data_IF_347937960853
#
_entry.id   IF_347937960853
#
_cell.length_a   1.000
_cell.length_b   1.000
_cell.length_c   1.000
_cell.angle_alpha   90.00
_cell.angle_beta   90.00
_cell.angle_gamma   90.00
#
_symmetry.space_group_name_H-M   'P 1'
#
loop_
_entity.id
_entity.type
_entity.pdbx_description
1 polymer ?
#
# COMPACT_ATOMS: atom_id res chain seq x y z
N UNK A 1 -20.18 -12.05 -14.53
CA UNK A 1 -20.86 -10.41 -14.34
C UNK A 1 -20.59 -9.92 -12.84
N UNK A 2 -21.53 -11.01 -12.10
CA UNK A 2 -21.04 -10.96 -10.33
C UNK A 2 -20.16 -10.99 -9.64
N UNK A 3 -18.86 -11.19 -10.68
CA UNK A 3 -17.47 -11.44 -9.94
C UNK A 3 -16.51 -9.57 -10.05
N UNK A 4 -16.97 -9.44 -11.51
CA UNK A 4 -16.72 -7.56 -12.02
C UNK A 4 -17.58 -7.04 -10.82
N UNK A 5 -18.39 -7.18 -10.60
CA UNK A 5 -19.32 -6.12 -9.73
C UNK A 5 -18.82 -6.27 -8.26
N UNK A 6 -18.57 -7.40 -7.85
CA UNK A 6 -17.96 -7.63 -6.51
C UNK A 6 -16.78 -6.72 -6.38
N UNK A 7 -15.92 -7.29 -7.35
CA UNK A 7 -14.66 -6.17 -7.64
C UNK A 7 -14.87 -4.67 -7.62
N UNK A 8 -15.52 -4.04 -8.54
CA UNK A 8 -15.77 -2.81 -8.50
C UNK A 8 -16.27 -2.08 -6.94
N UNK A 9 -17.31 -2.78 -5.90
CA UNK A 9 -17.67 -2.49 -4.99
C UNK A 9 -16.79 -2.58 -4.20
N UNK A 10 -15.68 -3.65 -4.27
CA UNK A 10 -14.56 -3.84 -3.18
C UNK A 10 -13.33 -2.74 -3.78
N UNK A 11 -13.42 -2.14 -4.61
CA UNK A 11 -12.18 -1.08 -4.87
C UNK A 11 -12.75 0.22 -4.30
N UNK A 12 -14.26 0.22 -4.72
CA UNK A 12 -14.97 1.41 -4.00
C UNK A 12 -14.46 1.50 -2.42
N UNK A 13 -15.08 0.72 -1.72
CA UNK A 13 -15.01 0.42 -0.16
C UNK A 13 -13.29 0.89 0.09
N UNK A 14 -12.57 0.23 -0.36
CA UNK A 14 -10.72 0.37 -0.26
C UNK A 14 -10.59 2.09 -0.47
N UNK A 15 -11.08 2.49 -1.32
CA UNK A 15 -10.58 3.78 -1.73
C UNK A 15 -11.09 4.73 -0.44
N UNK A 16 -12.81 4.46 0.17
CA UNK A 16 -13.23 5.16 1.22
C UNK A 16 -12.38 5.16 2.65
N UNK A 17 -11.94 3.91 2.79
CA UNK A 17 -11.29 3.37 4.02
C UNK A 17 -9.98 4.04 4.01
N UNK A 18 -9.86 3.63 3.19
CA UNK A 18 -7.97 4.24 3.02
C UNK A 18 -8.11 5.85 3.19
N UNK A 19 -9.31 6.16 2.73
CA UNK A 19 -9.16 8.24 2.93
C UNK A 19 -9.57 8.64 4.17
N UNK A 20 -10.17 7.81 4.65
CA UNK A 20 -11.27 8.13 6.05
C UNK A 20 -9.75 7.61 6.96
N UNK A 21 -9.02 6.49 7.14
CA UNK A 21 -8.13 5.73 8.00
C UNK A 21 -6.89 6.75 8.11
N UNK A 22 -6.49 7.02 6.71
CA UNK A 22 -5.06 7.95 6.60
C UNK A 22 -5.28 9.41 7.22
N UNK A 23 -6.89 9.90 7.30
CA UNK A 23 -6.91 11.15 7.55
C UNK A 23 -6.93 11.06 8.93
N UNK A 24 -7.84 10.42 9.57
CA UNK A 24 -7.89 10.05 11.09
C UNK A 24 -6.74 9.62 12.18
N UNK A 25 -5.80 8.72 11.61
CA UNK A 25 -4.62 8.31 12.30
C UNK A 25 -3.77 10.23 11.69
N UNK A 26 -3.42 10.58 10.82
CA UNK A 26 -2.81 11.73 10.79
C UNK A 26 -3.44 13.24 11.59
N UNK A 27 -4.87 13.20 11.95
CA UNK A 27 -5.31 14.29 12.58
C UNK A 27 -5.06 13.89 14.03
N UNK A 28 -5.07 12.34 14.20
CA UNK A 28 -5.00 12.07 15.87
C UNK A 28 -3.44 11.92 16.63
N UNK A 29 -2.83 11.81 15.74
CA UNK A 29 -1.42 11.81 16.00
C UNK A 29 -0.33 12.86 16.14
N UNK A 30 0.32 13.03 17.69
CA UNK A 30 1.02 13.96 18.10
C UNK A 30 2.05 14.63 16.81
N UNK A 31 2.20 15.71 16.32
CA UNK A 31 2.66 16.59 15.40
C UNK A 31 4.32 16.17 15.34
N UNK A 32 5.03 15.72 16.76
CA UNK A 32 6.63 15.28 16.87
C UNK A 32 6.46 14.19 16.21
N UNK A 33 5.98 13.08 16.59
CA UNK A 33 5.78 11.80 15.68
C UNK A 33 4.73 11.07 14.64
N UNK A 34 4.52 12.08 14.15
CA UNK A 34 3.13 12.22 13.27
C UNK A 34 3.19 10.77 12.24
N UNK A 35 4.89 10.80 11.82
CA UNK A 35 5.70 9.67 10.90
C UNK A 35 5.23 8.40 11.44
N UNK A 36 5.61 8.40 12.94
CA UNK A 36 6.02 7.41 13.68
C UNK A 36 4.56 6.58 13.62
N UNK A 37 3.40 7.10 14.23
CA UNK A 37 2.29 6.76 14.29
C UNK A 37 1.24 6.85 13.06
N UNK A 38 1.60 7.35 11.90
CA UNK A 38 0.57 7.32 10.29
C UNK A 38 1.11 5.70 10.02
N UNK A 39 2.60 5.66 10.37
CA UNK A 39 2.97 4.17 9.47
C UNK A 39 2.40 3.23 9.91
N UNK A 40 1.85 2.78 11.11
CA UNK A 40 1.24 1.87 11.47
C UNK A 40 0.03 1.98 10.78
N UNK A 41 -0.72 2.59 9.77
CA UNK A 41 -1.66 2.31 8.68
C UNK A 41 -1.45 1.10 7.72
N UNK A 42 0.01 1.05 7.40
CA UNK A 42 0.27 0.40 6.19
C UNK A 42 1.42 -0.82 7.10
N UNK A 43 1.54 -1.16 8.54
CA UNK A 43 1.67 -2.27 9.74
C UNK A 43 0.26 -3.13 9.53
N UNK A 44 -0.70 -2.41 9.58
CA UNK A 44 -2.40 -3.30 9.57
C UNK A 44 -2.61 -3.71 8.11
N UNK A 45 -2.14 -2.53 7.20
CA UNK A 45 -1.92 -3.70 5.71
C UNK A 45 -1.38 -4.46 5.50
N UNK A 46 -0.02 -4.40 5.96
CA UNK A 46 1.09 -5.71 5.61
C UNK A 46 0.55 -7.14 6.46
N UNK A 47 0.30 -6.77 7.91
CA UNK A 47 -0.15 -7.80 8.55
C UNK A 47 -1.56 -8.12 8.27
N UNK A 48 -2.34 -7.68 8.27
CA UNK A 48 -3.62 -8.25 7.13
C UNK A 48 -3.17 -9.14 6.57
N UNK A 49 -2.30 -8.92 5.10
CA UNK A 49 -1.61 -9.77 4.44
C UNK A 49 -0.98 -11.23 4.82
N UNK A 50 -0.34 -10.90 5.59
CA UNK A 50 0.33 -11.87 7.15
C UNK A 50 -1.13 -12.63 7.16
N UNK A 51 -1.70 -12.07 8.05
CA UNK A 51 -2.42 -12.69 8.58
C UNK A 51 -3.37 -13.51 7.61
N UNK A 52 -3.87 -13.43 6.80
CA UNK A 52 -4.11 -14.03 5.36
C UNK A 52 -3.66 -15.76 4.81
N UNK A 53 -1.94 -15.31 4.95
CA UNK A 53 -1.23 -16.06 4.60
C UNK A 53 -1.14 -17.32 5.94
N UNK A 54 -0.88 -17.01 7.21
CA UNK A 54 -1.13 -17.55 7.97
C UNK A 54 -2.50 -18.72 8.27
N UNK A 55 -3.52 -17.87 7.72
CA UNK A 55 -5.25 -18.60 7.88
C UNK A 55 -4.68 -19.98 7.07
N UNK A 56 -4.38 -19.71 5.91
CA UNK A 56 -3.99 -20.61 4.70
C UNK A 56 -3.25 -21.82 5.01
N UNK A 57 -1.54 -21.40 5.47
CA UNK A 57 -1.00 -22.22 5.99
C UNK A 57 -1.22 -23.09 7.19
N UNK A 58 -2.06 -22.77 7.93
CA UNK A 58 -2.86 -23.26 9.20
C UNK A 58 -3.47 -24.34 8.93
N UNK A 59 -4.86 -24.04 7.93
CA UNK A 59 -5.59 -24.79 7.18
C UNK A 59 -5.15 -25.98 6.77
N UNK A 60 -3.98 -25.29 5.65
CA UNK A 60 -3.24 -26.35 4.80
C UNK A 60 -2.35 -27.47 5.27
N UNK A 61 -2.19 -26.89 6.62
CA UNK A 61 -0.64 -27.92 7.30
C UNK A 61 -1.29 -29.27 8.24
N UNK A 62 -2.36 -28.21 8.94
CA UNK A 62 -2.61 -29.06 10.15
C UNK A 62 -4.18 -29.24 9.85
N UNK A 63 -5.24 -28.87 9.29
CA UNK A 63 -6.53 -29.60 9.26
C UNK A 63 -7.18 -30.04 7.94
N UNK A 64 -6.85 -29.38 7.08
CA UNK A 64 -7.61 -29.46 5.65
C UNK A 64 -6.18 -30.52 5.03
N UNK A 65 -6.80 -31.27 4.27
CA UNK A 65 -6.04 -32.03 3.01
C UNK A 65 -6.62 -31.32 1.97
N UNK A 66 -5.44 -31.44 0.77
CA UNK A 66 -4.87 -31.01 -0.45
C UNK A 66 -6.80 -30.74 -1.28
N UNK A 67 -7.68 -32.07 -1.02
CA UNK A 67 -8.86 -31.97 -1.87
C UNK A 67 -9.62 -31.13 -0.91
N UNK A 68 -9.99 -31.56 0.17
CA UNK A 68 -10.85 -30.64 1.44
C UNK A 68 -10.48 -29.13 1.14
N UNK A 69 -9.64 -28.71 0.66
CA UNK A 69 -8.94 -27.08 0.26
C UNK A 69 -9.35 -26.55 -0.57
N UNK A 70 -9.58 -27.58 -1.62
CA UNK A 70 -9.93 -27.28 -3.38
C UNK A 70 -11.52 -27.55 -3.31
N UNK A 71 -12.04 -28.19 -2.33
CA UNK A 71 -13.59 -28.61 -2.60
C UNK A 71 -14.26 -27.51 -1.77
N UNK A 72 -13.87 -27.22 -0.35
CA UNK A 72 -14.68 -26.11 0.47
C UNK A 72 -13.79 -25.67 1.45
N UNK A 73 -12.62 -25.42 1.51
CA UNK A 73 -11.75 -25.27 2.58
C UNK A 73 -11.70 -23.62 2.23
N UNK A 74 -11.25 -23.32 0.95
CA UNK A 74 -11.05 -22.09 0.60
C UNK A 74 -12.07 -21.26 0.94
N UNK A 75 -13.22 -21.67 1.96
CA UNK A 75 -13.92 -20.43 2.24
C UNK A 75 -13.68 -19.94 2.80
N UNK A 76 -13.29 -20.80 4.14
CA UNK A 76 -13.04 -20.43 5.62
C UNK A 76 -12.15 -19.16 5.64
N UNK A 77 -11.28 -18.52 4.97
CA UNK A 77 -10.58 -17.28 5.18
C UNK A 77 -11.35 -16.41 4.75
N UNK A 78 -12.16 -16.46 3.65
CA UNK A 78 -13.79 -15.51 3.29
C UNK A 78 -14.63 -15.37 4.42
N UNK A 79 -14.95 -16.32 5.38
CA UNK A 79 -15.83 -16.51 6.86
C UNK A 79 -15.01 -15.78 7.68
N UNK A 80 -13.69 -16.15 7.71
CA UNK A 80 -12.81 -15.32 9.47
C UNK A 80 -12.91 -13.61 8.88
N UNK A 81 -12.91 -13.40 7.20
CA UNK A 81 -12.40 -11.77 6.57
C UNK A 81 -14.13 -11.34 6.97
N UNK A 82 -15.15 -11.71 6.92
CA UNK A 82 -16.37 -11.08 7.33
C UNK A 82 -16.50 -11.25 8.62
N UNK A 83 -16.08 -11.93 9.34
CA UNK A 83 -16.58 -11.85 11.20
C UNK A 83 -15.58 -10.53 11.11
N UNK A 84 -14.44 -10.72 10.92
CA UNK A 84 -13.55 -9.29 11.08
C UNK A 84 -13.66 -8.14 10.76
N UNK A 85 -14.65 -7.95 9.10
CA UNK A 85 -15.25 -6.98 8.57
C UNK A 85 -16.26 -6.29 9.85
N UNK A 86 -17.56 -7.21 10.27
CA UNK A 86 -18.26 -6.80 11.15
C UNK A 86 -18.00 -6.33 12.51
N UNK A 87 -16.72 -6.99 13.03
CA UNK A 87 -16.58 -6.77 14.13
C UNK A 87 -15.86 -5.31 14.05
N UNK A 88 -15.11 -5.26 13.28
CA UNK A 88 -14.27 -3.33 12.45
C UNK A 88 -15.51 -2.55 12.34
N UNK A 89 -16.80 -2.98 11.87
CA UNK A 89 -17.61 -2.25 11.77
C UNK A 89 -18.19 -1.88 13.18
N UNK A 90 -18.93 -2.88 14.03
CA UNK A 90 -18.99 -2.06 15.38
C UNK A 90 -17.52 -1.61 16.26
N UNK A 91 -16.54 -2.04 15.95
CA UNK A 91 -15.62 -0.31 16.65
C UNK A 91 -15.87 0.29 16.37
N UNK A 92 -16.15 0.92 14.90
CA UNK A 92 -16.19 1.98 14.60
C UNK A 92 -16.74 2.90 14.56
N UNK A 93 -18.14 2.38 14.88
CA UNK A 93 -19.55 3.19 15.30
C UNK A 93 -19.14 3.65 16.63
N UNK A 94 -18.13 3.34 17.66
CA UNK A 94 -18.24 4.01 18.70
C UNK A 94 -17.15 4.63 18.73
N UNK A 95 -16.56 5.07 17.17
CA UNK A 95 -15.18 6.19 17.29
C UNK A 95 -15.52 7.83 17.29
N UNK A 96 -15.41 9.00 18.26
CA UNK A 96 -15.47 10.07 18.38
C UNK A 96 -15.31 10.59 16.98
N UNK A 97 -15.81 11.96 16.74
CA UNK A 97 -15.18 12.56 15.43
C UNK A 97 -13.83 13.31 15.56
N UNK A 98 -12.88 13.48 14.87
CA UNK A 98 -11.18 13.95 15.37
C UNK A 98 -12.04 15.73 15.84
N UNK A 99 -11.64 16.17 16.62
CA UNK A 99 -11.77 17.21 16.70
C UNK A 99 -11.75 18.59 15.20
N UNK A 100 -10.81 18.61 14.70
CA UNK A 100 -10.48 19.05 13.81
C UNK A 100 -11.34 18.82 12.42
N UNK A 101 -12.08 17.73 12.88
CA UNK A 101 -13.66 17.36 11.63
C UNK A 101 -14.53 18.26 12.22
N UNK A 102 -14.42 18.15 13.34
CA UNK A 102 -16.19 18.87 14.40
C UNK A 102 -15.83 20.42 13.91
N UNK A 103 -14.61 21.21 14.22
CA UNK A 103 -14.29 22.10 13.72
C UNK A 103 -14.39 22.71 12.27
N UNK A 104 -14.10 22.12 11.42
CA UNK A 104 -14.06 22.17 10.09
C UNK A 104 -15.67 22.15 9.19
N UNK A 105 -16.19 21.65 10.15
CA UNK A 105 -17.89 21.40 9.69
C UNK A 105 -18.99 22.62 10.26
N UNK A 106 -18.26 23.72 10.92
CA UNK A 106 -19.26 24.64 11.39
C UNK A 106 -19.53 25.30 10.28
N UNK A 107 -21.28 25.86 10.12
CA UNK A 107 -21.57 26.16 8.69
C UNK A 107 -20.79 27.32 8.05
N UNK A 108 -19.56 27.15 7.19
CA UNK A 108 -19.16 27.72 5.79
C UNK A 108 -19.97 27.15 4.95
N UNK A 109 -20.49 27.70 4.02
CA UNK A 109 -20.90 26.99 3.13
C UNK A 109 -20.30 25.43 2.48
N UNK A 110 -21.70 24.84 2.62
CA UNK A 110 -21.57 22.99 1.98
C UNK A 110 -21.09 22.81 0.38
N UNK A 111 -20.08 23.40 -0.09
CA UNK A 111 -19.38 22.74 -1.13
C UNK A 111 -19.11 21.56 -1.15
N UNK A 112 -19.84 21.05 -2.16
CA UNK A 112 -19.47 19.33 -2.22
C UNK A 112 -18.28 18.77 -2.35
N UNK A 113 -17.62 17.96 -1.32
CA UNK A 113 -16.04 18.08 -1.42
C UNK A 113 -15.37 17.45 -2.82
N UNK A 114 -16.38 17.31 -3.95
CA UNK A 114 -15.98 16.64 -5.29
C UNK A 114 -15.23 17.79 -5.94
N UNK A 115 -16.46 18.78 -5.96
CA UNK A 115 -16.27 20.52 -6.33
C UNK A 115 -14.66 20.62 -5.99
N UNK A 116 -15.12 21.09 -4.42
CA UNK A 116 -13.62 21.39 -4.25
C UNK A 116 -12.23 21.00 -4.20
N UNK A 117 -12.33 19.65 -4.63
CA UNK A 117 -11.50 18.99 -4.88
C UNK A 117 -10.49 19.53 -6.24
N UNK A 118 -11.19 19.67 -7.29
CA UNK A 118 -10.99 20.47 -8.43
C UNK A 118 -10.13 22.20 -8.54
N UNK A 119 -10.64 22.40 -7.00
CA UNK A 119 -9.36 23.87 -6.60
C UNK A 119 -7.82 23.34 -6.00
N UNK A 120 -7.78 22.01 -6.29
CA UNK A 120 -6.52 21.44 -5.67
C UNK A 120 -5.73 20.62 -7.29
N UNK A 121 -5.70 21.20 -8.23
CA UNK A 121 -5.30 19.97 -9.37
C UNK A 121 -4.05 19.05 -8.95
N UNK A 122 -2.97 20.12 -8.61
CA UNK A 122 -1.37 19.63 -8.45
C UNK A 122 -1.13 19.09 -7.54
N UNK A 123 -2.01 19.23 -5.75
CA UNK A 123 -2.10 17.94 -5.22
C UNK A 123 -2.59 16.79 -5.64
N UNK A 124 -3.46 16.67 -6.33
CA UNK A 124 -3.92 15.40 -6.72
C UNK A 124 -3.05 15.04 -7.85
N UNK A 125 -2.76 15.80 -8.53
CA UNK A 125 -1.35 14.98 -9.33
C UNK A 125 -0.33 14.18 -9.07
N UNK A 126 -0.04 15.23 -7.74
CA UNK A 126 0.82 14.48 -6.92
C UNK A 126 0.73 13.13 -6.49
N UNK A 127 -0.66 12.81 -5.97
CA UNK A 127 -1.36 12.02 -5.32
C UNK A 127 -1.47 10.53 -6.31
N UNK A 128 -1.68 11.24 -7.29
CA UNK A 128 -1.46 9.90 -8.50
C UNK A 128 -0.07 9.96 -9.13
N UNK A 129 0.77 10.81 -9.15
CA UNK A 129 2.08 10.01 -9.35
C UNK A 129 2.43 9.65 -8.65
N UNK A 130 2.51 9.68 -7.11
CA UNK A 130 2.85 8.95 -6.07
C UNK A 130 2.27 7.60 -6.08
N UNK A 131 1.15 7.50 -5.87
CA UNK A 131 0.44 6.14 -6.18
C UNK A 131 1.07 5.47 -7.04
N UNK A 132 0.94 5.77 -8.34
CA UNK A 132 1.32 4.93 -9.33
C UNK A 132 2.71 4.10 -9.00
N UNK A 133 3.79 4.55 -8.58
CA UNK A 133 4.86 4.03 -8.62
C UNK A 133 4.56 2.98 -7.00
N UNK A 134 4.39 3.64 -5.91
CA UNK A 134 4.59 3.16 -4.76
C UNK A 134 3.36 2.16 -4.46
N UNK A 135 2.02 2.05 -5.03
CA UNK A 135 1.24 0.98 -5.35
C UNK A 135 1.36 -0.26 -6.30
N UNK A 136 1.86 -0.06 -6.94
CA UNK A 136 2.76 -0.74 -8.11
C UNK A 136 3.50 -1.69 -7.20
N UNK A 137 4.69 -1.14 -6.76
CA UNK A 137 5.65 -1.40 -6.50
C UNK A 137 4.97 -2.59 -4.76
N UNK A 138 4.33 -2.29 -4.25
CA UNK A 138 3.75 -2.41 -2.97
C UNK A 138 2.94 -3.78 -3.52
N UNK A 139 1.95 -3.97 -4.30
CA UNK A 139 1.58 -5.17 -5.05
C UNK A 139 2.76 -6.25 -5.61
N UNK A 140 3.51 -5.83 -6.19
CA UNK A 140 4.48 -6.98 -6.37
C UNK A 140 4.91 -7.50 -5.76
N UNK A 141 5.84 -6.84 -4.68
CA UNK A 141 6.13 -7.45 -3.36
C UNK A 141 5.38 -7.89 -2.66
N UNK A 142 4.22 -7.47 -2.43
CA UNK A 142 3.23 -8.67 -1.83
C UNK A 142 2.43 -9.74 -2.43
N UNK A 143 1.81 -9.59 -3.98
CA UNK A 143 0.66 -10.26 -4.17
C UNK A 143 1.36 -10.88 -5.14
N UNK A 144 1.91 -10.36 -6.33
CA UNK A 144 2.70 -11.13 -7.66
C UNK A 144 3.90 -11.77 -6.69
N UNK A 145 5.08 -11.48 -6.26
CA UNK A 145 5.83 -12.10 -5.51
C UNK A 145 5.84 -13.67 -5.24
N UNK A 146 4.52 -13.88 -4.68
CA UNK A 146 4.25 -15.59 -4.45
C UNK A 146 4.18 -16.34 -5.90
N UNK A 147 3.69 -15.69 -6.79
CA UNK A 147 3.72 -16.21 -8.27
C UNK A 147 5.30 -16.72 -8.88
N UNK A 148 5.61 -14.99 -8.60
CA UNK A 148 7.01 -14.91 -9.29
C UNK A 148 7.76 -15.91 -8.44
N UNK A 149 8.08 -16.62 -7.42
CA UNK A 149 8.57 -17.39 -6.75
C UNK A 149 8.43 -18.22 -6.94
N UNK A 150 6.84 -19.37 -7.33
CA UNK A 150 6.80 -20.03 -7.64
C UNK A 150 7.12 -20.52 -9.53
N UNK A 151 6.49 -19.63 -10.16
CA UNK A 151 6.23 -19.56 -11.36
C UNK A 151 7.86 -19.21 -12.02
N UNK A 152 8.71 -18.31 -11.82
CA UNK A 152 9.59 -17.65 -12.16
C UNK A 152 11.03 -18.69 -11.28
N UNK A 153 11.13 -18.17 -10.20
CA UNK A 153 12.52 -18.91 -9.85
C UNK A 153 12.52 -20.47 -9.05
N UNK A 154 10.86 -21.01 -9.55
CA UNK A 154 10.84 -22.76 -9.35
C UNK A 154 11.13 -23.68 -7.69
N UNK A 155 10.37 -22.45 -6.98
CA UNK A 155 10.82 -22.56 -5.29
C UNK A 155 9.24 -23.56 -4.98
N UNK A 156 9.43 -24.12 -4.53
CA UNK A 156 8.25 -25.01 -3.97
C UNK A 156 7.20 -24.82 -3.15
N UNK A 157 6.05 -24.54 -2.95
CA UNK A 157 4.85 -23.89 -2.17
C UNK A 157 5.24 -23.50 -1.15
N UNK A 158 5.63 -24.63 -0.06
CA UNK A 158 6.03 -24.31 1.04
C UNK A 158 7.09 -22.79 1.03
N UNK A 159 7.98 -23.36 0.41
CA UNK A 159 9.39 -22.39 0.62
C UNK A 159 9.22 -20.82 0.27
N UNK A 160 8.08 -20.89 -1.09
CA UNK A 160 7.31 -19.55 -1.25
C UNK A 160 6.62 -19.27 -0.45
N UNK A 161 5.86 -19.67 0.41
CA UNK A 161 5.10 -19.18 1.45
C UNK A 161 5.92 -18.90 2.96
N UNK A 162 7.08 -19.80 2.77
CA UNK A 162 7.80 -19.22 3.89
C UNK A 162 8.87 -17.95 3.81
N UNK A 163 9.45 -17.63 2.86
CA UNK A 163 9.78 -16.74 1.90
C UNK A 163 9.10 -15.53 1.90
N UNK A 164 7.74 -15.50 1.10
CA UNK A 164 6.78 -14.82 1.62
C UNK A 164 6.56 -14.12 2.74
N UNK A 165 6.09 -15.08 3.66
CA UNK A 165 5.70 -14.61 5.23
C UNK A 165 7.19 -14.09 5.66
N UNK A 166 7.85 -14.53 5.74
CA UNK A 166 9.47 -14.04 6.71
C UNK A 166 9.66 -12.70 5.93
N UNK A 167 9.54 -12.44 4.52
CA UNK A 167 9.73 -10.79 4.01
C UNK A 167 8.61 -9.55 4.58
N UNK A 168 7.33 -10.68 4.27
CA UNK A 168 6.26 -9.58 5.50
C UNK A 168 6.33 -9.03 6.48
N UNK A 169 6.94 -10.10 7.55
CA UNK A 169 7.16 -9.96 9.18
C UNK A 169 8.47 -8.78 8.76
N UNK A 170 9.34 -8.87 7.84
CA UNK A 170 10.62 -7.44 7.51
C UNK A 170 9.95 -6.72 7.75
N UNK A 171 9.05 -6.44 6.59
CA UNK A 171 8.61 -5.04 5.65
C UNK A 171 7.56 -4.64 6.86
N UNK A 172 7.01 -5.74 8.12
CA UNK A 172 5.80 -5.17 8.96
C UNK A 172 6.78 -4.10 10.02
N UNK A 173 8.05 -4.51 10.30
CA UNK A 173 8.98 -4.38 11.11
C UNK A 173 9.75 -3.10 10.92
N UNK A 174 9.99 -2.74 9.25
CA UNK A 174 10.27 -1.54 8.32
C UNK A 174 9.47 -0.77 8.42
N UNK A 175 7.97 -0.27 8.61
CA UNK A 175 7.05 0.88 8.54
C UNK A 175 7.44 1.48 9.45
N UNK A 176 7.75 1.06 10.99
CA UNK A 176 7.66 2.24 12.22
C UNK A 176 9.22 2.96 12.19
N UNK A 177 9.71 2.15 11.94
CA UNK A 177 11.72 2.46 11.79
C UNK A 177 11.53 3.72 10.53
N UNK A 178 11.05 3.23 9.32
CA UNK A 178 11.26 4.84 8.56
C UNK A 178 10.13 5.87 8.58
N UNK A 179 8.41 5.33 9.32
CA UNK A 179 8.02 6.49 9.64
C UNK A 179 8.22 7.07 11.02
N UNK A 180 9.49 6.98 12.30
CA UNK A 180 9.95 7.87 12.95
C UNK A 180 11.51 8.32 12.15
N UNK A 181 11.94 7.76 11.40
CA UNK A 181 12.98 8.46 10.76
C UNK A 181 12.52 9.27 10.01
N UNK A 182 11.46 9.36 9.43
CA UNK A 182 10.58 10.65 8.55
C UNK A 182 10.45 12.01 9.51
N UNK A 183 10.16 11.82 10.93
CA UNK A 183 9.88 12.82 12.15
C UNK A 183 11.20 13.71 11.71
N UNK A 184 12.16 13.29 11.93
CA UNK A 184 13.82 13.30 11.78
C UNK A 184 13.72 14.27 10.73
N UNK A 185 13.61 13.37 9.54
CA UNK A 185 14.45 13.85 8.15
C UNK A 185 13.98 14.49 7.44
N UNK A 186 12.60 14.61 7.77
CA UNK A 186 11.32 14.80 6.61
C UNK A 186 11.01 13.79 5.65
N UNK A 187 9.79 14.08 5.04
CA UNK A 187 9.15 13.16 4.14
C UNK A 187 9.65 12.82 2.73
N UNK A 188 10.14 14.42 2.23
CA UNK A 188 10.91 14.15 0.97
C UNK A 188 12.08 12.99 0.26
N UNK A 189 12.91 13.58 1.50
CA UNK A 189 14.07 12.30 1.74
C UNK A 189 13.87 10.93 1.39
N UNK A 190 12.21 10.74 2.01
CA UNK A 190 12.52 9.23 2.08
C UNK A 190 11.84 8.59 0.67
N UNK A 191 10.98 9.50 0.06
CA UNK A 191 10.37 9.74 -1.06
C UNK A 191 11.57 9.17 -1.76
N UNK A 192 12.43 9.81 -2.24
CA UNK A 192 13.37 10.50 -3.24
C UNK A 192 14.34 8.76 -2.57
N UNK A 193 14.72 8.59 -1.88
CA UNK A 193 15.25 7.20 -1.76
C UNK A 193 14.22 6.28 -1.89
N UNK A 194 12.99 5.86 -1.91
CA UNK A 194 12.07 5.23 -2.89
C UNK A 194 12.10 5.27 -4.35
N UNK A 195 11.79 6.65 -4.70
CA UNK A 195 12.14 6.88 -6.06
C UNK A 195 13.31 6.23 -6.56
N UNK A 196 14.57 6.79 -6.54
CA UNK A 196 15.56 6.82 -6.71
C UNK A 196 16.27 5.37 -6.63
N UNK A 197 16.42 4.51 -5.43
CA UNK A 197 16.80 3.16 -5.52
C UNK A 197 15.79 2.44 -5.57
N UNK A 198 14.35 2.45 -6.29
CA UNK A 198 13.44 2.28 -6.97
C UNK A 198 13.93 1.44 -8.31
N UNK A 199 13.78 3.35 -8.57
CA UNK A 199 14.51 3.25 -10.22
C UNK A 199 16.12 2.51 -11.16
N UNK A 200 16.75 2.42 -9.90
CA UNK A 200 17.96 1.90 -10.30
C UNK A 200 17.82 0.18 -10.24
N UNK A 201 17.48 -0.13 -8.78
CA UNK A 201 17.30 -1.39 -8.31
C UNK A 201 16.74 -2.32 -8.50
N UNK A 202 15.36 -1.31 -9.15
CA UNK A 202 13.90 -2.78 -9.95
C UNK A 202 14.83 -3.88 -10.76
N UNK A 203 15.15 -3.76 -11.78
CA UNK A 203 15.65 -4.42 -12.73
C UNK A 203 16.51 -5.14 -12.48
N UNK A 204 17.93 -4.97 -11.95
CA UNK A 204 18.64 -6.08 -10.86
C UNK A 204 18.44 -6.64 -10.08
N UNK A 205 17.63 -6.19 -9.08
CA UNK A 205 16.74 -7.34 -7.90
C UNK A 205 16.14 -8.23 -8.91
N UNK A 206 15.16 -7.83 -9.33
CA UNK A 206 14.07 -8.86 -9.88
C UNK A 206 15.21 -9.94 -11.21
N UNK A 207 16.00 -9.30 -11.97
CA UNK A 207 16.98 -10.42 -12.78
C UNK A 207 17.67 -11.37 -11.59
N UNK A 208 18.32 -11.15 -10.59
CA UNK A 208 19.31 -11.59 -9.31
C UNK A 208 18.01 -12.73 -8.70
N UNK A 209 16.73 -12.35 -8.34
CA UNK A 209 15.63 -13.06 -7.90
C UNK A 209 15.24 -14.29 -9.00
N UNK A 210 15.34 -13.30 -10.06
CA UNK A 210 14.49 -15.19 -11.27
C UNK A 210 16.07 -15.98 -11.49
N UNK A 211 17.53 -15.26 -10.80
CA UNK A 211 18.54 -16.36 -11.42
C UNK A 211 18.37 -17.31 -10.17
N UNK A 212 17.90 -16.72 -8.78
CA UNK A 212 18.30 -17.47 -7.07
C UNK A 212 17.96 -18.97 -7.49
N UNK A 213 18.24 -19.55 -6.99
CA UNK A 213 17.22 -21.24 -6.74
C UNK A 213 17.27 -21.47 -5.27
N UNK A 214 17.80 -20.50 -4.72
CA UNK A 214 17.61 -20.94 -2.68
C UNK A 214 16.65 -19.81 -2.44
N UNK A 215 15.77 -20.67 -1.34
CA UNK A 215 15.02 -19.54 -0.43
C UNK A 215 15.45 -18.56 0.39
N UNK A 216 16.36 -18.27 1.12
CA UNK A 216 17.47 -17.37 1.56
C UNK A 216 17.89 -17.08 1.11
N UNK A 217 18.50 -16.70 0.10
CA UNK A 217 18.64 -15.83 -1.09
C UNK A 217 17.73 -14.94 -1.71
N UNK A 218 16.17 -15.93 -1.84
CA UNK A 218 15.27 -15.16 -2.38
C UNK A 218 14.97 -14.10 -1.02
N UNK A 219 14.66 -14.47 0.20
CA UNK A 219 14.27 -13.65 1.14
C UNK A 219 15.45 -12.33 1.32
N UNK A 220 16.76 -12.47 0.99
CA UNK A 220 17.41 -11.59 1.29
C UNK A 220 16.96 -10.61 -0.05
N UNK A 221 16.80 -10.83 -1.01
CA UNK A 221 16.91 -10.28 -2.42
C UNK A 221 15.36 -9.16 -2.01
N UNK A 222 14.22 -10.16 -1.89
CA UNK A 222 13.07 -9.46 -1.33
C UNK A 222 12.79 -8.09 -0.31
N UNK A 223 13.90 -8.80 0.99
CA UNK A 223 13.89 -8.12 2.09
C UNK A 223 14.59 -6.64 1.58
N UNK A 224 15.47 -6.29 0.79
CA UNK A 224 16.37 -5.56 -0.02
C UNK A 224 15.42 -4.59 -1.09
N UNK A 225 14.55 -5.19 -1.69
CA UNK A 225 12.73 -4.87 -2.05
C UNK A 225 12.31 -4.01 -0.84
N UNK A 226 12.52 -4.57 0.13
CA UNK A 226 10.93 -4.17 1.19
C UNK A 226 12.34 -2.95 1.64
N UNK A 227 13.31 -2.40 2.37
CA UNK A 227 13.82 -1.49 2.28
C UNK A 227 13.97 -0.50 1.16
N UNK A 228 13.71 -0.70 0.33
CA UNK A 228 13.60 0.63 -0.89
C UNK A 228 12.12 1.43 -0.73
N UNK A 229 11.24 0.16 -0.78
CA UNK A 229 9.60 0.65 -0.71
C UNK A 229 9.08 0.93 0.74
N UNK A 230 9.89 0.63 2.07
CA UNK A 230 9.25 1.59 2.61
C UNK A 230 9.58 2.77 3.06
N UNK A 231 10.60 3.01 2.05
CA UNK A 231 11.11 4.21 2.37
C UNK A 231 9.56 5.20 1.80
N UNK A 232 8.57 4.75 0.97
CA UNK A 232 7.05 5.35 0.44
C UNK A 232 6.09 4.64 1.17
N UNK A 233 5.70 3.19 1.60
CA UNK A 233 4.82 2.97 2.41
C UNK A 233 4.36 3.43 3.89
N UNK A 234 5.81 3.54 4.40
CA UNK A 234 5.59 4.07 6.43
C UNK A 234 5.26 5.55 5.91
N UNK A 235 5.27 6.15 4.97
CA UNK A 235 4.75 7.96 5.10
C UNK A 235 3.50 8.26 4.29
N UNK A 236 3.42 6.85 2.93
CA UNK A 236 2.38 7.91 1.79
C UNK A 236 1.12 8.11 2.19
N UNK A 237 0.56 7.49 3.14
CA UNK A 237 -0.56 8.12 4.20
C UNK A 237 -0.68 9.28 4.75
N UNK A 238 0.51 9.53 5.28
CA UNK A 238 0.42 11.05 5.65
C UNK A 238 1.24 11.86 4.81
N UNK A 239 2.05 12.03 3.64
CA UNK A 239 2.18 12.41 2.85
C UNK A 239 0.97 13.25 2.29
N UNK A 240 0.24 11.97 1.61
CA UNK A 240 -1.03 12.48 0.93
C UNK A 240 -2.15 13.20 2.02
N UNK A 241 -2.37 13.22 3.31
CA UNK A 241 -3.14 13.91 4.31
C UNK A 241 -2.45 15.54 4.69
N UNK A 242 -1.03 14.90 4.74
CA UNK A 242 -0.53 16.53 4.61
C UNK A 242 -0.50 17.57 3.61
N UNK A 243 -0.99 17.20 2.18
CA UNK A 243 -1.39 17.71 1.17
C UNK A 243 -2.39 18.50 0.87
N UNK A 244 -3.50 18.61 1.91
CA UNK A 244 -4.97 18.55 1.82
C UNK A 244 -5.24 19.35 2.77
N UNK A 245 -5.96 20.79 3.35
CA UNK A 245 -6.43 20.91 4.03
C UNK A 245 -7.85 20.33 4.71
N UNK A 246 -8.31 20.49 6.32
CA UNK A 246 -9.35 19.45 6.66
C UNK A 246 -10.62 19.00 5.75
N UNK A 247 -10.33 20.52 5.23
CA UNK A 247 -12.79 20.11 4.51
C UNK A 247 -12.72 19.40 3.14
N UNK A 248 -11.27 18.91 3.08
CA UNK A 248 -11.29 18.23 1.49
C UNK A 248 -10.75 16.86 1.55
N UNK A 249 -9.69 16.73 3.67
CA UNK A 249 -8.60 15.98 3.14
C UNK A 249 -8.93 14.21 2.79
N UNK A 250 -10.09 13.82 3.13
CA UNK A 250 -10.25 12.35 3.10
C UNK A 250 -11.06 12.15 1.79
N UNK A 251 -11.30 13.30 0.65
CA UNK A 251 -11.91 12.68 -0.38
C UNK A 251 -10.65 13.17 -1.12
N UNK A 252 -9.71 14.18 -1.13
CA UNK A 252 -8.48 14.43 -1.97
C UNK A 252 -7.20 13.45 -1.65
N UNK A 253 -7.13 12.44 -0.09
CA UNK A 253 -6.66 11.51 -0.20
C UNK A 253 -6.99 9.96 -0.66
N UNK A 254 -8.40 9.62 -0.62
CA UNK A 254 -9.54 8.46 -0.99
C UNK A 254 -9.70 8.59 -2.34
N UNK A 255 -9.96 9.70 -2.76
CA UNK A 255 -9.89 9.26 -4.23
C UNK A 255 -9.24 9.08 -5.64
N UNK A 256 -8.51 10.17 -5.67
CA UNK A 256 -7.01 9.66 -6.49
C UNK A 256 -6.65 8.86 -6.31
N UNK A 257 -6.29 8.37 -4.61
CA UNK A 257 -5.63 6.79 -4.92
C UNK A 257 -6.48 5.71 -5.13
N UNK A 258 -8.04 5.91 -4.67
CA UNK A 258 -8.55 4.60 -5.17
C UNK A 258 -8.52 4.24 -6.86
N UNK A 259 -8.72 5.28 -7.54
CA UNK A 259 -8.82 5.51 -8.71
C UNK A 259 -7.08 4.96 -9.51
N UNK A 260 -5.91 5.61 -9.07
CA UNK A 260 -4.66 5.11 -9.18
C UNK A 260 -4.60 3.98 -8.64
N UNK A 261 -4.93 3.50 -7.68
CA UNK A 261 -4.74 1.87 -7.28
C UNK A 261 -4.96 0.98 -7.93
N UNK A 262 -6.29 1.27 -8.57
CA UNK A 262 -7.10 0.40 -9.51
C UNK A 262 -6.86 0.62 -10.71
N UNK A 263 -5.87 1.48 -11.15
CA UNK A 263 -5.36 1.10 -12.81
C UNK A 263 -3.98 0.93 -12.87
N UNK A 264 -2.99 1.29 -11.57
CA UNK A 264 -2.00 0.70 -11.30
C UNK A 264 -1.35 -0.65 -10.80
N UNK A 265 -2.10 -0.37 -9.54
CA UNK A 265 -1.72 -1.23 -8.76
C UNK A 265 -2.35 -2.62 -8.39
N UNK A 266 -3.63 -3.06 -8.70
CA UNK A 266 -4.96 -4.23 -8.50
C UNK A 266 -4.32 -4.54 -9.99
N UNK A 267 -4.10 -3.88 -11.22
CA UNK A 267 -3.90 -4.51 -12.32
C UNK A 267 -2.22 -5.48 -12.03
N UNK A 268 -1.41 -5.07 -11.56
CA UNK A 268 0.09 -5.18 -11.68
C UNK A 268 0.41 -6.47 -11.82
N UNK A 269 -0.17 -8.05 -11.15
CA UNK A 269 0.18 -8.83 -10.78
C UNK A 269 -0.37 -9.68 -12.77
N UNK A 270 -1.37 -9.04 -13.02
CA UNK A 270 -2.38 -8.76 -14.54
C UNK A 270 -1.51 -9.24 -15.48
N UNK A 271 -0.57 -7.84 -15.53
CA UNK A 271 0.24 -7.22 -16.17
C UNK A 271 1.44 -8.38 -16.17
N UNK A 272 2.09 -8.64 -15.00
CA UNK A 272 3.17 -9.15 -15.26
C UNK A 272 3.40 -10.67 -15.28
N UNK A 273 1.76 -11.44 -15.29
CA UNK A 273 1.86 -12.67 -15.89
C UNK A 273 1.41 -12.76 -17.17
N UNK A 274 0.65 -11.50 -17.98
CA UNK A 274 0.44 -11.35 -19.24
C UNK A 274 1.82 -11.26 -20.08
N UNK A 275 2.71 -10.36 -19.49
CA UNK A 275 4.10 -10.40 -19.57
C UNK A 275 4.90 -11.86 -20.34
N UNK A 276 4.73 -12.24 -19.06
CA UNK A 276 5.04 -14.29 -18.78
C UNK A 276 4.89 -14.44 -19.64
N UNK A 277 3.40 -14.55 -20.17
CA UNK A 277 2.69 -15.51 -21.14
C UNK A 277 3.12 -15.25 -22.42
N UNK A 278 3.16 -13.79 -22.98
CA UNK A 278 4.03 -13.69 -24.75
C UNK A 278 5.72 -14.12 -24.75
N UNK A 279 6.40 -14.29 -23.63
CA UNK A 279 7.67 -15.01 -23.56
C UNK A 279 8.16 -13.70 -22.68
N UNK A 280 7.97 -12.69 -22.60
CA UNK A 280 8.71 -10.85 -22.54
C UNK A 280 8.25 -10.70 -20.71
N UNK A 281 8.79 -11.86 -19.91
CA UNK A 281 8.80 -11.69 -18.55
C UNK A 281 9.86 -10.50 -17.71
N UNK A 282 10.67 -10.16 -18.48
CA UNK A 282 11.63 -9.07 -17.91
C UNK A 282 11.13 -7.76 -18.53
N UNK A 283 9.89 -7.17 -18.71
CA UNK A 283 9.44 -6.21 -19.69
C UNK A 283 8.37 -5.96 -18.61
N UNK A 284 7.48 -6.23 -17.55
CA UNK A 284 7.38 -6.29 -16.22
C UNK A 284 8.43 -5.42 -15.44
N UNK A 285 9.49 -5.85 -15.18
CA UNK A 285 10.24 -5.03 -14.48
C UNK A 285 11.34 -3.48 -14.81
N UNK A 286 10.77 -3.21 -16.74
CA UNK A 286 10.92 -2.21 -17.28
C UNK A 286 9.38 -1.45 -16.42
N UNK A 287 8.65 -1.82 -16.90
CA UNK A 287 6.97 -1.30 -16.79
C UNK A 287 7.38 -0.51 -14.90
N UNK A 288 7.53 -1.11 -13.87
CA UNK A 288 7.23 -1.19 -12.69
C UNK A 288 8.84 0.23 -12.67
N UNK A 289 9.70 -0.45 -13.23
CA UNK A 289 10.94 1.06 -13.35
C UNK A 289 10.10 2.37 -13.52
N UNK A 290 9.61 2.32 -15.05
CA UNK A 290 8.91 3.36 -15.34
C UNK A 290 7.79 4.04 -14.16
N UNK A 291 6.94 3.46 -13.82
CA UNK A 291 5.99 3.91 -12.58
C UNK A 291 6.75 4.40 -11.63
N UNK A 292 7.77 3.83 -11.35
CA UNK A 292 8.25 3.91 -9.92
C UNK A 292 9.70 5.58 -10.30
N UNK A 293 10.01 5.83 -11.53
CA UNK A 293 10.55 6.54 -12.36
C UNK A 293 9.51 8.47 -11.99
N UNK A 294 8.30 7.78 -12.25
CA UNK A 294 7.31 8.99 -12.59
C UNK A 294 7.56 9.39 -10.96
N UNK A 295 7.18 8.20 -10.09
CA UNK A 295 6.84 8.65 -8.26
C UNK A 295 8.12 9.35 -8.22
N UNK A 296 9.52 9.26 -8.56
CA UNK A 296 10.63 10.03 -8.43
C UNK A 296 10.45 11.78 -8.87
N UNK A 297 9.85 11.75 -10.21
CA UNK A 297 10.24 12.79 -10.97
C UNK A 297 9.29 13.79 -9.98
N UNK A 298 8.22 13.39 -9.31
CA UNK A 298 7.28 14.39 -8.58
C UNK A 298 7.54 14.39 -7.11
N UNK A 299 8.47 12.99 -6.40
CA UNK A 299 9.59 13.79 -5.15
C UNK A 299 10.42 14.34 -4.90
N UNK A 300 10.89 14.63 -6.22
CA UNK A 300 11.78 15.96 -6.48
C UNK A 300 11.31 17.17 -6.93
N UNK A 301 10.10 17.50 -7.10
CA UNK A 301 9.32 18.23 -8.21
C UNK A 301 8.37 18.79 -6.59
N UNK A 302 7.77 18.06 -5.78
CA UNK A 302 7.47 18.47 -4.76
C UNK A 302 7.94 19.26 -3.50
N UNK A 303 7.11 19.71 -3.01
CA UNK A 303 7.68 20.19 -1.38
C UNK A 303 7.58 19.59 -0.56
N UNK A 304 8.79 19.48 0.40
CA UNK A 304 8.56 18.76 1.51
C UNK A 304 7.33 18.91 2.00
N UNK A 305 6.29 17.48 2.61
CA UNK A 305 5.16 18.17 3.31
C UNK A 305 5.00 18.22 4.76
N UNK A 306 6.63 17.96 5.48
CA UNK A 306 6.58 18.13 7.16
C UNK A 306 6.97 19.67 7.34
N UNK A 307 7.17 20.40 6.04
CA UNK A 307 7.31 22.10 6.38
C UNK A 307 6.43 22.76 5.70
N UNK A 308 5.76 22.33 5.00
CA UNK A 308 4.74 23.00 4.13
C UNK A 308 3.23 22.66 4.01
N UNK A 309 3.02 21.50 5.12
CA UNK A 309 1.99 20.93 5.47
C UNK A 309 0.60 21.74 5.56
N UNK A 310 -0.38 21.44 4.31
CA UNK A 310 -1.63 22.20 4.71
C UNK A 310 -2.65 22.51 6.02
N UNK A 311 -2.03 20.98 6.90
CA UNK A 311 -2.71 21.10 8.39
C UNK A 311 -2.13 22.38 8.82
N UNK A 312 -0.72 23.07 8.65
CA UNK A 312 -0.53 24.22 9.58
C UNK A 312 -0.80 25.10 9.05
N UNK A 313 -1.35 25.87 8.38
CA UNK A 313 -2.12 27.43 7.77
C UNK A 313 -2.92 27.43 8.41
N UNK A 314 -3.87 26.54 9.52
CA UNK A 314 -4.71 27.20 10.64
C UNK A 314 -4.80 27.72 11.36
N UNK A 315 -3.58 27.76 11.87
CA UNK A 315 -2.99 28.17 13.78
C UNK A 315 -2.88 29.63 13.23
#
# INVERSE_FOLDING_TARGET
MLLGLARIIQGLSLGGEYGASATYLTEVADEKHRGFYVSFHYVTLIGGQLCAILVLLVLQQVFLTPDQMRAWGWRIPFLIGAILAISALMMRRNLHETEAFIEARKPARRESSLRALFKYPRQVLIVVGLTAGGTTAFYTYTTYMQKFLKLSVGLSDNQTTMVSAGSLIFALCLQPIYGALSDRIGRKPLLIWFGLMGTVFTIPLLASLQATRTPFRAFLLISAAWMIVAGYTSINALVKAELFPTSVRATGVGLPYAITTSIFGGPAESIALWFKSIGHEAWFSYYLTAVIAVALLVSVTMRDTKRYSAMARHE
#
